data_IF_713891685491
#
_entry.id   IF_713891685491
#
_cell.length_a   1.000
_cell.length_b   1.000
_cell.length_c   1.000
_cell.angle_alpha   90.00
_cell.angle_beta   90.00
_cell.angle_gamma   90.00
#
_symmetry.space_group_name_H-M   'P 1'
#
loop_
_entity.id
_entity.type
_entity.pdbx_description
1 polymer ?
#
# COMPACT_ATOMS: atom_id res chain seq x y z
N UNK A 1 -18.54 -13.45 -16.13
CA UNK A 1 -18.13 -12.87 -14.81
C UNK A 1 -18.41 -13.75 -13.62
N UNK A 2 -17.97 -14.73 -13.11
CA UNK A 2 -18.66 -15.78 -11.94
C UNK A 2 -18.95 -15.64 -10.90
N UNK A 3 -19.47 -16.24 -10.47
CA UNK A 3 -20.77 -16.39 -8.95
C UNK A 3 -19.58 -15.88 -7.99
N UNK A 4 -18.65 -16.22 -8.01
CA UNK A 4 -17.60 -16.43 -7.06
C UNK A 4 -16.88 -15.02 -7.15
N UNK A 5 -16.91 -14.02 -8.17
CA UNK A 5 -16.22 -12.68 -8.09
C UNK A 5 -17.14 -11.85 -7.09
N UNK A 6 -18.28 -11.78 -7.32
CA UNK A 6 -19.31 -11.33 -6.94
C UNK A 6 -19.55 -11.15 -5.63
N UNK A 7 -18.98 -12.38 -4.90
CA UNK A 7 -19.21 -12.84 -3.46
C UNK A 7 -17.67 -12.02 -2.56
N UNK A 8 -16.81 -11.72 -2.98
CA UNK A 8 -14.96 -11.36 -2.94
C UNK A 8 -15.74 -9.53 -2.85
N UNK A 9 -16.20 -8.75 -3.47
CA UNK A 9 -16.44 -7.52 -3.66
C UNK A 9 -17.28 -6.68 -2.46
N UNK A 10 -17.98 -7.51 -1.55
CA UNK A 10 -18.76 -7.22 -0.67
C UNK A 10 -18.26 -7.35 0.51
N UNK A 11 -17.34 -8.53 0.84
CA UNK A 11 -16.31 -8.78 2.01
C UNK A 11 -15.45 -7.39 2.58
N UNK A 12 -15.70 -7.11 4.02
CA UNK A 12 -14.78 -6.55 4.61
C UNK A 12 -13.50 -7.50 5.06
N UNK A 13 -12.19 -6.87 4.72
CA UNK A 13 -10.82 -7.43 4.75
C UNK A 13 -10.91 -7.72 5.79
N UNK A 14 -10.37 -8.77 6.44
CA UNK A 14 -10.07 -9.27 7.92
C UNK A 14 -8.47 -9.10 8.32
N UNK A 15 -8.31 -8.87 9.52
CA UNK A 15 -6.83 -8.87 9.91
C UNK A 15 -5.97 -9.94 9.13
N UNK A 16 -6.28 -11.04 9.10
CA UNK A 16 -5.80 -12.17 8.72
C UNK A 16 -5.33 -12.03 6.84
N UNK A 17 -6.34 -11.56 5.98
CA UNK A 17 -6.10 -11.02 4.87
C UNK A 17 -5.27 -9.91 4.80
N UNK A 18 -5.18 -8.75 5.74
CA UNK A 18 -4.31 -8.01 5.62
C UNK A 18 -3.03 -8.40 6.06
N UNK A 19 -2.54 -8.92 6.91
CA UNK A 19 -1.47 -9.78 7.46
C UNK A 19 -0.76 -10.19 6.27
N UNK A 20 -1.60 -11.11 5.06
CA UNK A 20 -1.17 -11.69 4.20
C UNK A 20 -0.79 -10.88 2.78
N UNK A 21 -1.62 -9.52 2.89
CA UNK A 21 -1.17 -8.66 1.90
C UNK A 21 0.19 -8.10 2.55
N UNK A 22 0.36 -7.61 3.81
CA UNK A 22 1.46 -6.81 4.29
C UNK A 22 2.99 -7.62 4.25
N UNK A 23 2.46 -9.00 4.63
CA UNK A 23 3.82 -10.31 4.30
C UNK A 23 3.78 -10.79 2.56
N UNK A 24 3.02 -10.23 1.98
CA UNK A 24 3.57 -10.28 0.38
C UNK A 24 4.24 -9.31 -0.25
N UNK A 25 4.26 -7.67 0.28
CA UNK A 25 4.32 -6.64 0.56
C UNK A 25 5.82 -7.00 0.75
N UNK A 26 5.91 -7.02 1.94
CA UNK A 26 7.48 -7.01 2.69
C UNK A 26 8.30 -7.64 2.06
N UNK A 27 7.71 -9.22 1.20
CA UNK A 27 8.56 -10.15 0.61
C UNK A 27 9.29 -9.83 -0.36
N UNK A 28 8.68 -9.23 -1.44
CA UNK A 28 8.95 -8.15 -2.57
C UNK A 28 9.18 -7.02 -2.33
N UNK A 29 9.49 -6.35 -1.17
CA UNK A 29 10.50 -5.00 -1.34
C UNK A 29 11.26 -5.64 -0.13
N UNK A 30 11.93 -6.38 0.89
CA UNK A 30 13.02 -6.83 1.29
C UNK A 30 14.04 -6.66 0.45
N UNK A 31 13.67 -7.35 -1.36
CA UNK A 31 14.78 -7.58 -2.47
C UNK A 31 15.23 -6.54 -2.68
N UNK A 32 15.14 -5.18 -1.99
CA UNK A 32 15.52 -4.04 -2.25
C UNK A 32 15.74 -2.95 -0.92
N UNK A 33 15.90 -3.48 -0.14
CA UNK A 33 16.42 -3.33 1.56
C UNK A 33 15.11 -2.60 2.05
N UNK A 34 13.59 -2.88 1.87
CA UNK A 34 13.28 -2.50 2.63
C UNK A 34 11.80 -3.37 2.94
N UNK A 35 11.51 -3.32 4.88
CA UNK A 35 10.75 -4.02 5.60
C UNK A 35 9.17 -3.05 4.88
N UNK A 36 8.30 -3.77 5.03
CA UNK A 36 7.16 -2.89 4.67
C UNK A 36 5.72 -3.30 6.10
N UNK A 37 5.35 -2.00 6.48
CA UNK A 37 4.71 -2.20 7.78
C UNK A 37 3.35 -1.44 6.92
N UNK A 38 2.10 -2.07 7.99
CA UNK A 38 0.78 -1.45 8.08
C UNK A 38 0.66 -0.72 9.42
N UNK A 39 -0.01 0.73 9.27
CA UNK A 39 -0.17 1.10 10.63
C UNK A 39 -1.75 0.81 11.09
N UNK A 40 -2.19 0.72 12.14
CA UNK A 40 -3.40 0.48 12.83
C UNK A 40 -4.73 1.48 11.97
N UNK A 41 -3.88 3.21 11.64
CA UNK A 41 -4.83 3.66 10.96
C UNK A 41 -4.59 3.32 9.23
N UNK A 42 -3.78 2.49 8.57
CA UNK A 42 -4.15 1.72 7.22
C UNK A 42 -5.56 0.67 7.34
N UNK A 43 -5.23 0.03 8.54
CA UNK A 43 -6.17 -1.54 8.99
C UNK A 43 -7.81 -0.85 9.35
N UNK A 44 -7.86 0.14 9.98
CA UNK A 44 -9.17 0.97 10.05
C UNK A 44 -9.42 1.70 8.63
N UNK A 45 -8.92 2.43 7.94
CA UNK A 45 -9.51 2.82 6.61
C UNK A 45 -9.79 1.97 5.45
N UNK A 46 -9.03 0.90 5.81
CA UNK A 46 -9.51 -0.24 4.39
C UNK A 46 -10.73 -0.45 4.04
N UNK A 47 -11.60 -0.47 5.11
CA UNK A 47 -13.04 -1.14 5.29
C UNK A 47 -13.77 0.36 5.51
N UNK A 48 -13.71 1.37 5.79
CA UNK A 48 -14.07 2.62 5.92
C UNK A 48 -14.88 3.11 4.70
N UNK A 49 -16.27 3.18 4.80
CA UNK A 49 -16.94 3.92 3.77
C UNK A 49 -16.75 5.37 3.07
N UNK A 50 -15.91 6.00 3.20
CA UNK A 50 -15.48 7.06 2.11
C UNK A 50 -14.57 6.52 1.42
N UNK A 51 -14.23 5.15 1.14
CA UNK A 51 -14.14 4.32 0.01
C UNK A 51 -14.88 4.25 -0.95
N UNK A 52 -16.47 4.39 -0.89
CA UNK A 52 -17.06 4.55 -1.68
C UNK A 52 -17.49 3.15 -2.71
N UNK A 53 -16.29 2.47 -2.64
CA UNK A 53 -16.18 0.66 -3.38
C UNK A 53 -15.07 0.40 -2.06
N UNK A 54 -15.50 -1.00 -1.74
CA UNK A 54 -14.59 -1.97 -0.83
C UNK A 54 -13.16 -1.79 -1.73
N UNK A 55 -12.65 -1.95 -0.41
CA UNK A 55 -10.99 -2.14 -1.40
C UNK A 55 -10.49 -3.48 -1.11
N UNK A 56 -10.03 -3.98 -2.10
CA UNK A 56 -9.83 -5.33 -2.13
C UNK A 56 -8.31 -6.26 -1.43
N UNK A 57 -8.35 -7.24 -1.60
CA UNK A 57 -6.87 -7.82 -1.04
C UNK A 57 -6.29 -8.05 -2.43
N UNK A 58 -6.88 -8.21 -3.28
CA UNK A 58 -6.42 -8.25 -5.02
C UNK A 58 -5.87 -6.62 -5.39
N UNK A 59 -6.43 -5.36 -4.98
CA UNK A 59 -6.23 -4.31 -5.37
C UNK A 59 -4.86 -3.74 -4.90
N UNK A 60 -4.83 -4.61 -3.15
CA UNK A 60 -3.50 -3.69 -2.26
C UNK A 60 -2.18 -4.69 -2.93
N UNK A 61 -2.60 -5.72 -3.27
CA UNK A 61 -1.50 -7.16 -3.61
C UNK A 61 -0.92 -6.48 -5.06
N UNK A 62 -1.54 -5.89 -6.09
CA UNK A 62 -1.73 -5.16 -7.39
C UNK A 62 -0.57 -4.26 -7.33
N UNK A 63 -1.12 -2.70 -6.13
CA UNK A 63 -0.24 -1.49 -6.11
C UNK A 63 1.00 -2.17 -5.82
N UNK A 64 1.00 -2.51 -4.76
CA UNK A 64 2.17 -3.00 -3.89
C UNK A 64 3.60 -3.78 -5.18
N UNK A 65 2.76 -5.22 -6.18
CA UNK A 65 3.42 -5.40 -6.68
C UNK A 65 3.98 -4.17 -7.60
N UNK A 66 3.15 -3.52 -8.32
CA UNK A 66 3.07 -2.41 -9.05
C UNK A 66 4.43 -1.66 -9.23
N UNK A 67 4.11 -1.16 -7.77
CA UNK A 67 5.24 -0.23 -7.12
C UNK A 67 6.40 -0.76 -7.27
N UNK A 68 6.73 -2.31 -6.61
CA UNK A 68 7.83 -3.09 -6.44
C UNK A 68 8.70 -3.12 -7.46
N UNK A 69 7.98 -3.16 -8.99
CA UNK A 69 8.45 -3.54 -10.54
C UNK A 69 8.32 -1.87 -11.32
N UNK A 70 7.94 -0.80 -10.66
CA UNK A 70 8.42 0.55 -11.44
C UNK A 70 9.39 1.02 -10.32
N UNK A 71 9.21 1.13 -9.53
CA UNK A 71 9.49 2.15 -8.67
C UNK A 71 10.71 1.75 -7.38
N UNK A 72 10.52 0.33 -6.96
CA UNK A 72 11.41 -0.21 -5.67
C UNK A 72 12.60 -0.06 -5.55
N UNK A 73 13.73 -0.01 -6.99
CA UNK A 73 15.03 0.61 -6.64
C UNK A 73 14.82 1.77 -6.46
N UNK A 74 14.01 3.28 -6.56
CA UNK A 74 14.04 4.40 -6.33
C UNK A 74 13.62 4.50 -5.08
N UNK A 75 12.97 3.80 -4.31
CA UNK A 75 12.77 4.14 -3.12
C UNK A 75 13.35 4.48 -1.91
N UNK A 76 14.25 3.45 -1.46
CA UNK A 76 15.52 3.80 -0.81
C UNK A 76 15.99 5.19 -0.96
N UNK A 77 16.32 5.45 -2.37
CA UNK A 77 16.88 6.61 -2.55
C UNK A 77 16.18 7.95 -1.98
N UNK A 78 15.13 7.64 -1.62
CA UNK A 78 13.84 9.16 -1.01
C UNK A 78 14.65 9.50 0.05
N UNK A 79 15.42 8.60 0.84
CA UNK A 79 15.91 9.13 2.12
C UNK A 79 14.99 8.88 3.25
N UNK A 80 15.78 9.17 4.31
CA UNK A 80 15.33 9.02 5.73
C UNK A 80 14.20 9.84 5.69
N UNK A 81 12.89 9.73 6.74
CA UNK A 81 12.00 10.13 6.45
C UNK A 81 11.22 10.96 5.47
N UNK A 82 11.54 10.82 4.76
CA UNK A 82 10.90 11.00 3.53
C UNK A 82 9.29 10.30 3.00
N UNK A 83 8.57 11.40 2.99
CA UNK A 83 6.75 11.25 2.71
C UNK A 83 6.81 10.85 1.23
N UNK A 84 6.06 9.83 0.96
CA UNK A 84 5.33 10.03 -0.59
C UNK A 84 4.28 9.16 -0.85
N UNK A 85 3.68 8.75 -1.72
CA UNK A 85 2.23 8.39 -1.97
C UNK A 85 2.14 7.49 -2.89
N UNK A 86 1.79 5.97 -2.49
CA UNK A 86 1.81 5.27 -3.89
C UNK A 86 0.36 5.10 -4.60
N UNK A 87 0.35 5.41 -5.72
CA UNK A 87 -0.53 5.75 -6.47
C UNK A 87 -1.08 5.16 -7.51
N UNK A 88 -2.43 3.92 -7.59
CA UNK A 88 -2.77 3.39 -8.68
C UNK A 88 -3.85 4.13 -9.35
N UNK A 89 -3.45 4.55 -10.61
CA UNK A 89 -4.05 5.20 -11.39
C UNK A 89 -5.36 4.42 -11.98
N UNK A 90 -5.64 3.29 -12.03
CA UNK A 90 -6.73 2.46 -12.74
C UNK A 90 -7.60 2.99 -11.40
N UNK A 91 -7.11 1.65 -10.14
CA UNK A 91 -8.52 1.65 -8.92
C UNK A 91 -8.56 2.97 -8.03
N UNK A 92 -7.53 4.17 -8.35
CA UNK A 92 -7.64 5.29 -7.57
C UNK A 92 -7.56 5.12 -6.11
N UNK A 93 -6.66 4.46 -6.02
CA UNK A 93 -6.34 3.60 -4.69
C UNK A 93 -5.07 4.65 -4.37
N UNK A 94 -4.86 5.02 -3.27
CA UNK A 94 -3.82 5.73 -2.79
C UNK A 94 -3.21 5.33 -1.25
N UNK A 95 -1.85 5.33 -1.10
CA UNK A 95 -1.19 4.64 0.23
C UNK A 95 -0.34 5.72 0.62
N UNK A 96 -0.58 6.67 1.38
CA UNK A 96 0.63 7.78 2.14
C UNK A 96 1.61 6.76 2.77
N UNK A 97 2.64 7.27 2.52
CA UNK A 97 3.59 6.71 3.52
C UNK A 97 5.00 7.38 3.77
N UNK A 98 5.58 6.78 5.21
CA UNK A 98 7.04 7.67 5.51
C UNK A 98 8.36 6.51 5.14
N UNK A 99 9.13 7.06 4.76
CA UNK A 99 10.32 5.79 4.73
C UNK A 99 11.21 6.36 5.93
N UNK A 100 11.43 5.11 7.11
CA UNK A 100 11.94 5.47 7.91
C UNK A 100 13.25 4.59 8.17
N UNK A 101 14.43 5.07 8.45
CA UNK A 101 15.55 4.32 8.71
C UNK A 101 15.69 3.69 9.26
N UNK A 102 16.01 2.44 9.66
CA UNK A 102 16.03 1.57 10.88
C UNK A 102 17.95 1.12 11.23
N UNK A 103 18.50 2.24 11.89
CA UNK A 103 19.86 1.62 12.02
C UNK A 103 20.38 0.12 12.73
N UNK A 104 19.52 -0.19 13.50
CA UNK A 104 19.62 -1.29 14.25
C UNK A 104 19.74 -2.93 13.38
N UNK A 105 18.97 -2.69 11.79
CA UNK A 105 18.80 -3.50 10.96
C UNK A 105 18.90 -3.35 9.70
N UNK A 106 19.71 -1.58 9.77
CA UNK A 106 20.35 -1.09 8.44
C UNK A 106 19.61 -1.82 6.85
N UNK A 107 18.08 -1.46 7.12
CA UNK A 107 17.26 -1.73 6.24
C UNK A 107 16.19 -0.09 6.56
N UNK A 108 15.48 -0.32 4.71
CA UNK A 108 14.48 0.98 5.50
C UNK A 108 13.03 0.16 5.80
N UNK A 109 12.47 0.91 6.47
CA UNK A 109 10.59 0.51 6.33
C UNK A 109 9.62 1.89 6.01
N UNK A 110 9.24 0.61 4.93
CA UNK A 110 8.09 1.66 4.50
C UNK A 110 6.57 1.30 5.00
N UNK A 111 6.52 2.75 6.14
CA UNK A 111 5.18 2.33 7.10
C UNK A 111 4.03 3.20 6.26
N UNK A 112 3.02 2.36 5.94
CA UNK A 112 1.74 2.43 5.00
C UNK A 112 0.89 3.56 5.94
N UNK A 113 0.67 4.94 6.13
CA UNK A 113 0.07 5.38 7.16
C UNK A 113 -1.69 5.41 7.28
N UNK A 114 -1.67 5.56 5.60
CA UNK A 114 -3.12 4.96 5.02
C UNK A 114 -3.33 4.56 4.25
N UNK A 115 -4.71 4.39 3.50
CA UNK A 115 -5.39 4.13 2.26
C UNK A 115 -6.64 4.42 2.15
N UNK A 116 -6.78 4.99 1.00
CA UNK A 116 -8.04 5.69 0.19
C UNK A 116 -8.14 5.40 -1.11
N UNK A 117 -9.46 4.98 -1.24
CA UNK A 117 -10.42 5.08 -2.71
C UNK A 117 -10.77 6.20 -3.18
N UNK A 118 -9.83 7.23 -4.04
CA UNK A 118 -10.26 8.92 -4.41
C UNK A 118 -9.90 9.16 -5.48
N UNK A 119 -10.44 9.71 -6.93
CA UNK A 119 -10.26 9.83 -8.00
C UNK A 119 -9.39 11.25 -7.89
N UNK A 120 -10.06 12.08 -7.31
CA UNK A 120 -9.34 13.23 -7.16
C UNK A 120 -8.48 13.60 -5.76
N UNK A 121 -7.42 12.69 -5.70
CA UNK A 121 -6.81 12.54 -4.24
C UNK A 121 -5.46 13.56 -4.83
N UNK A 122 -5.67 14.96 -3.69
CA UNK A 122 -4.38 16.47 -3.68
C UNK A 122 -3.53 16.08 -2.48
N UNK A 123 -2.25 15.79 -2.68
CA UNK A 123 -0.97 16.09 -2.10
C UNK A 123 0.17 16.72 -2.28
N UNK A 124 0.82 17.06 -2.19
CA UNK A 124 1.68 18.22 -2.16
C UNK A 124 3.15 16.97 -2.27
N UNK A 125 2.97 16.26 -0.95
CA UNK A 125 4.05 14.77 -1.74
C UNK A 125 4.05 14.24 -2.56
N UNK A 126 5.29 13.37 -3.14
CA UNK A 126 5.94 13.04 -4.48
C UNK A 126 5.11 11.73 -4.68
N UNK A 127 4.23 11.67 -5.41
CA UNK A 127 3.30 10.80 -6.01
C UNK A 127 4.22 9.41 -6.59
N UNK A 128 4.31 7.70 -6.61
CA UNK A 128 4.70 7.28 -7.19
C UNK A 128 3.64 6.67 -7.59
N UNK A 129 3.00 6.58 -9.42
CA UNK A 129 1.76 6.69 -10.14
C UNK A 129 2.19 4.95 -10.70
N UNK A 130 0.98 4.37 -10.51
CA UNK A 130 0.93 3.06 -11.37
C UNK A 130 0.09 2.98 -12.25
#
# INVERSE_FOLDING_TARGET
MLVEDILLENQQLTQADLDAVERFADKIFAKVGIDVEFTNHFIDRVNDARNNKPITSAELIRIFKLTYRKHGKQIPKLGDEAQAVLRDGQTSINIPFVLKWNEKDQDFQLVSKTVIRKKDFKTSNKQLTV
#
